data_IF_864711403145
#
_entry.id   IF_864711403145
#
_cell.length_a   1.000
_cell.length_b   1.000
_cell.length_c   1.000
_cell.angle_alpha   90.00
_cell.angle_beta   90.00
_cell.angle_gamma   90.00
#
_symmetry.space_group_name_H-M   'P 1'
#
loop_
_entity.id
_entity.type
_entity.pdbx_description
1 polymer ?
#
# COMPACT_ATOMS: atom_id res chain seq x y z
N UNK A 1 -46.38 1.25 -18.41
CA UNK A 1 -45.19 0.56 -19.28
C UNK A 1 -43.70 0.99 -18.59
N UNK A 2 -43.17 1.50 -17.16
CA UNK A 2 -42.28 2.31 -16.25
C UNK A 2 -41.61 1.66 -15.61
N UNK A 3 -41.32 0.66 -15.36
CA UNK A 3 -40.57 0.02 -14.38
C UNK A 3 -39.06 -0.83 -15.29
N UNK A 4 -38.87 -0.95 -15.54
CA UNK A 4 -37.70 -1.62 -15.90
C UNK A 4 -36.26 -1.22 -16.38
N UNK A 5 -35.76 0.33 -15.91
CA UNK A 5 -34.46 1.07 -15.79
C UNK A 5 -34.23 1.52 -14.70
N UNK A 6 -33.83 0.58 -13.17
CA UNK A 6 -33.15 0.70 -12.13
C UNK A 6 -32.37 -0.14 -11.52
N UNK A 7 -32.06 -1.55 -12.75
CA UNK A 7 -31.09 -2.95 -12.19
C UNK A 7 -29.83 -2.44 -12.48
N UNK A 8 -29.50 -1.84 -13.55
CA UNK A 8 -28.32 -2.23 -14.65
C UNK A 8 -27.11 -1.24 -13.96
N UNK A 9 -27.46 -0.14 -12.77
CA UNK A 9 -26.36 0.41 -11.79
C UNK A 9 -25.48 -0.61 -11.07
N UNK A 10 -25.83 -1.15 -10.31
CA UNK A 10 -24.93 -1.66 -8.98
C UNK A 10 -23.55 -2.60 -9.32
N UNK A 11 -23.49 -2.90 -10.75
CA UNK A 11 -22.81 -3.88 -10.92
C UNK A 11 -21.39 -3.50 -11.14
N UNK A 12 -20.59 -2.36 -11.20
CA UNK A 12 -19.67 -1.71 -11.42
C UNK A 12 -18.49 -1.34 -10.36
N UNK A 13 -18.58 -1.59 -9.07
CA UNK A 13 -18.28 -0.90 -8.08
C UNK A 13 -16.82 -2.07 -7.29
N UNK A 14 -16.97 -3.13 -7.62
CA UNK A 14 -16.47 -4.31 -7.38
C UNK A 14 -15.11 -4.32 -7.85
N UNK A 15 -14.49 -3.91 -8.91
CA UNK A 15 -13.16 -4.45 -9.26
C UNK A 15 -11.97 -3.34 -9.00
N UNK A 16 -11.98 -2.80 -8.35
CA UNK A 16 -11.16 -1.52 -7.55
C UNK A 16 -10.26 -1.85 -6.53
N UNK A 17 -10.60 -2.99 -5.60
CA UNK A 17 -10.02 -3.32 -4.48
C UNK A 17 -9.13 -4.50 -4.12
N UNK A 18 -8.68 -4.82 -5.22
CA UNK A 18 -7.78 -6.17 -5.06
C UNK A 18 -6.48 -6.53 -5.01
N UNK A 19 -5.78 -5.52 -4.93
CA UNK A 19 -4.49 -5.18 -4.42
C UNK A 19 -3.46 -4.72 -3.59
N UNK A 20 -3.50 -4.42 -2.13
CA UNK A 20 -3.10 -4.86 -0.94
C UNK A 20 -3.10 -6.07 -0.75
N UNK A 21 -1.30 -7.18 -1.01
CA UNK A 21 -1.23 -8.02 -0.20
C UNK A 21 -1.14 -7.89 1.62
N UNK A 22 -1.68 -8.32 2.46
CA UNK A 22 -1.27 -9.09 3.48
C UNK A 22 0.07 -9.56 3.96
N UNK A 23 0.59 -8.70 4.71
CA UNK A 23 1.89 -9.52 4.82
C UNK A 23 2.07 -9.42 6.44
N UNK A 24 3.18 -10.32 7.05
CA UNK A 24 3.61 -10.37 8.26
C UNK A 24 4.43 -9.00 8.65
N UNK A 25 3.93 -8.71 9.80
CA UNK A 25 4.76 -7.73 10.54
C UNK A 25 6.42 -7.75 10.09
N UNK A 26 6.89 -8.77 10.69
CA UNK A 26 8.45 -8.69 10.47
C UNK A 26 9.13 -8.65 9.25
N UNK A 27 7.81 -9.44 7.64
CA UNK A 27 8.19 -9.53 6.77
C UNK A 27 8.01 -7.74 6.25
N UNK A 28 6.84 -6.60 6.97
CA UNK A 28 6.80 -5.21 6.78
C UNK A 28 7.89 -4.53 7.17
N UNK A 29 8.48 -4.93 7.97
CA UNK A 29 10.01 -4.23 8.37
C UNK A 29 10.78 -3.69 7.41
N UNK A 30 10.81 -5.78 7.45
CA UNK A 30 12.20 -6.15 6.26
C UNK A 30 12.00 -5.24 4.98
N UNK A 31 11.02 -5.13 4.61
CA UNK A 31 10.72 -4.28 3.16
C UNK A 31 11.03 -3.07 3.17
N UNK A 32 11.00 -2.32 4.28
CA UNK A 32 10.98 -0.90 4.60
C UNK A 32 12.60 -0.65 5.16
N UNK A 33 13.21 -1.77 5.58
CA UNK A 33 14.57 -1.51 6.39
C UNK A 33 15.14 -2.20 5.33
N UNK A 34 14.93 -2.51 4.29
CA UNK A 34 15.57 -2.87 2.75
C UNK A 34 15.72 -2.03 1.98
N UNK A 35 17.25 -1.26 2.42
CA UNK A 35 17.91 -0.15 1.68
C UNK A 35 17.71 -0.38 -0.16
N UNK A 36 17.51 0.84 -0.04
CA UNK A 36 17.27 1.33 -1.36
C UNK A 36 17.99 0.42 -2.42
N UNK A 37 17.59 -0.93 -2.75
CA UNK A 37 18.24 -1.40 -3.81
C UNK A 37 17.79 -1.64 -5.01
N UNK A 38 18.99 -1.15 -5.65
CA UNK A 38 18.65 -0.18 -7.30
C UNK A 38 17.49 -0.60 -8.30
N UNK A 39 17.08 -1.81 -7.71
CA UNK A 39 15.83 -2.92 -8.24
C UNK A 39 14.84 -2.77 -7.41
N UNK A 40 14.73 -2.30 -6.06
CA UNK A 40 13.34 -2.42 -5.17
C UNK A 40 13.65 -1.61 -4.20
N UNK A 41 12.61 -0.46 -3.72
CA UNK A 41 12.67 0.02 -2.73
C UNK A 41 11.27 0.00 -2.13
N UNK A 42 10.65 0.73 -0.77
CA UNK A 42 9.30 0.19 -0.76
C UNK A 42 8.90 1.94 0.27
N UNK A 43 7.68 2.41 0.26
CA UNK A 43 7.60 3.58 0.64
C UNK A 43 6.00 3.29 1.80
N UNK A 44 6.47 3.83 3.07
CA UNK A 44 5.58 4.21 4.03
C UNK A 44 4.35 4.81 3.42
N UNK A 45 2.85 4.54 2.94
CA UNK A 45 1.78 5.11 2.72
C UNK A 45 0.88 5.15 3.23
N UNK A 46 1.37 5.07 4.82
CA UNK A 46 -0.16 5.46 5.57
C UNK A 46 -0.78 4.46 6.30
N UNK A 47 -1.62 4.52 7.23
CA UNK A 47 -2.89 3.41 7.71
C UNK A 47 -4.54 3.45 7.43
N UNK A 48 -4.84 2.86 7.06
CA UNK A 48 -6.52 2.55 6.25
C UNK A 48 -6.40 1.48 6.97
N UNK A 49 -8.19 1.26 7.38
CA UNK A 49 -8.69 0.47 7.81
C UNK A 49 -8.46 -0.37 9.09
N UNK A 50 -7.38 -0.35 9.81
CA UNK A 50 -6.98 -1.16 10.83
C UNK A 50 -5.44 -1.78 10.67
N UNK A 51 -4.77 -1.51 9.10
CA UNK A 51 -3.58 -1.59 8.56
C UNK A 51 -2.55 -0.64 8.48
N UNK A 52 -1.37 -0.94 8.50
CA UNK A 52 -0.36 0.05 8.29
C UNK A 52 0.00 -0.74 6.74
N UNK A 53 0.22 0.34 5.72
CA UNK A 53 0.48 -0.34 3.89
C UNK A 53 1.79 0.62 3.42
N UNK A 54 2.11 0.18 2.92
CA UNK A 54 3.44 0.09 1.82
C UNK A 54 3.58 -0.12 0.64
N UNK A 55 3.81 0.78 -0.23
CA UNK A 55 4.12 0.61 -1.61
C UNK A 55 5.33 0.29 -2.04
N UNK A 56 5.50 -0.66 -2.80
CA UNK A 56 7.02 -1.49 -3.06
C UNK A 56 6.75 -1.01 -4.65
N UNK A 57 7.82 -0.93 -4.95
CA UNK A 57 8.71 -0.25 -6.23
C UNK A 57 9.39 -1.17 -6.41
N UNK A 58 9.34 -2.23 -7.79
CA UNK A 58 10.34 -3.44 -8.16
C UNK A 58 10.68 -2.80 -9.72
N UNK A 59 11.64 -2.95 -10.03
CA UNK A 59 12.37 -2.77 -11.69
C UNK A 59 11.96 -3.58 -12.18
N UNK A 60 10.74 -3.36 -13.48
CA UNK A 60 10.77 -4.83 -14.18
C UNK A 60 12.41 -5.56 -14.75
N UNK A 61 12.88 -6.38 -14.72
CA UNK A 61 13.77 -7.36 -15.54
C UNK A 61 13.84 -7.05 -16.55
N UNK A 62 12.72 -7.83 -17.03
CA UNK A 62 11.97 -7.29 -18.74
C UNK A 62 11.40 -6.39 -19.04
N UNK A 63 11.64 -5.73 -19.85
CA UNK A 63 10.76 -4.58 -20.11
C UNK A 63 11.29 -2.74 -19.48
N UNK A 64 10.73 -1.86 -19.74
CA UNK A 64 10.69 -0.63 -19.61
C UNK A 64 9.60 -0.66 -18.02
N UNK A 65 9.87 0.47 -17.22
CA UNK A 65 9.23 0.72 -15.96
C UNK A 65 9.10 0.14 -14.45
N UNK A 66 9.01 0.76 -13.75
CA UNK A 66 8.51 -0.22 -12.53
C UNK A 66 7.42 -0.30 -12.39
N UNK A 67 6.77 -2.07 -11.43
CA UNK A 67 6.05 -2.65 -10.78
C UNK A 67 5.86 -2.38 -9.76
N UNK A 68 4.22 -1.56 -9.30
CA UNK A 68 4.41 -1.43 -8.11
C UNK A 68 3.30 -2.18 -7.38
N UNK A 69 2.84 -3.04 -6.25
CA UNK A 69 2.08 -3.03 -5.29
C UNK A 69 2.16 -2.58 -4.17
N UNK A 70 1.10 -3.09 -3.63
CA UNK A 70 0.74 -2.49 -2.16
C UNK A 70 0.69 -3.35 -1.03
N UNK A 71 1.54 -3.66 -0.06
CA UNK A 71 1.15 -4.35 1.11
C UNK A 71 0.76 -4.03 2.44
N UNK A 72 0.14 -4.85 3.08
CA UNK A 72 -0.24 -3.98 4.60
C UNK A 72 -0.17 -4.87 5.62
N UNK A 73 -0.28 -4.82 6.73
CA UNK A 73 -0.03 -5.46 7.86
C UNK A 73 -0.78 -4.80 9.32
N UNK A 74 -1.54 -5.64 9.48
CA UNK A 74 -2.44 -4.81 10.74
C UNK A 74 -1.66 -3.92 11.62
N UNK A 75 -2.04 -2.97 11.92
CA UNK A 75 -1.88 -2.14 13.19
C UNK A 75 -1.15 -2.54 14.45
N UNK A 76 -2.18 -3.50 14.94
CA UNK A 76 -1.79 -4.37 16.27
C UNK A 76 -0.23 -4.79 16.82
N UNK A 77 -0.29 -5.35 15.03
CA UNK A 77 0.71 -6.78 15.01
C UNK A 77 2.26 -5.91 15.15
N UNK A 78 2.31 -3.98 15.07
CA UNK A 78 3.69 -3.72 14.70
C UNK A 78 3.65 -2.73 16.10
N UNK A 79 4.79 -2.53 16.76
CA UNK A 79 5.26 -1.73 17.57
C UNK A 79 4.55 0.01 17.17
N UNK A 80 3.95 0.62 18.41
CA UNK A 80 2.87 1.73 18.17
C UNK A 80 4.42 3.10 18.22
N UNK A 81 5.80 2.66 18.72
CA UNK A 81 6.76 3.63 18.98
C UNK A 81 6.91 3.72 17.21
N UNK A 82 7.37 2.54 16.94
CA UNK A 82 7.78 2.25 14.89
C UNK A 82 6.98 2.90 14.53
N UNK A 83 5.34 2.51 14.46
CA UNK A 83 4.41 3.39 13.79
C UNK A 83 4.76 4.79 13.80
N UNK A 84 4.64 5.63 14.65
CA UNK A 84 4.65 6.94 15.07
C UNK A 84 5.72 7.38 14.64
N UNK A 85 7.12 6.79 14.50
CA UNK A 85 7.98 6.76 13.19
C UNK A 85 8.11 7.45 12.39
N UNK A 86 7.22 5.85 12.00
CA UNK A 86 6.75 6.25 10.39
C UNK A 86 6.30 6.83 9.77
N UNK A 87 4.81 7.60 10.43
CA UNK A 87 3.85 8.71 10.39
C UNK A 87 4.79 9.79 10.92
N UNK A 88 5.79 10.19 11.45
CA UNK A 88 6.88 11.46 11.21
C UNK A 88 6.72 11.52 9.68
N UNK A 89 7.85 10.21 9.35
CA UNK A 89 8.56 10.44 8.22
C UNK A 89 7.76 10.77 6.79
N UNK A 90 6.54 9.99 6.94
CA UNK A 90 5.39 10.33 5.70
C UNK A 90 5.43 11.76 5.95
N UNK A 91 4.77 12.41 7.07
CA UNK A 91 4.48 13.88 7.35
C UNK A 91 5.23 14.54 6.46
N UNK A 92 6.94 14.65 6.93
CA UNK A 92 7.83 15.17 6.32
C UNK A 92 8.51 15.45 4.67
N UNK A 93 8.16 13.91 4.28
CA UNK A 93 8.09 13.52 2.70
C UNK A 93 6.90 14.22 1.96
N UNK A 94 5.56 14.51 2.38
CA UNK A 94 4.74 15.44 1.45
C UNK A 94 4.86 16.90 1.96
N UNK A 95 5.62 17.16 3.11
CA UNK A 95 6.14 18.66 3.15
C UNK A 95 7.14 19.39 2.27
N UNK A 96 7.46 18.12 2.11
CA UNK A 96 8.97 18.41 1.09
C UNK A 96 8.55 18.94 -0.59
N UNK A 97 8.52 20.48 -1.35
CA UNK A 97 8.35 21.02 -2.17
C UNK A 97 8.91 19.97 -3.62
#
# INVERSE_FOLDING_TARGET
>A
MRTVILVLLAGLCLAGCKNAAMIPADQFKAELDDAMVSMRYADYIGQRDGNACLRQHRKKLVGQGWKTRVMCTPVQDLDPVYLAGLEVELRRDRLSP
#
